data_IF_092488498744
#
_entry.id   IF_092488498744
#
_cell.length_a   1.000
_cell.length_b   1.000
_cell.length_c   1.000
_cell.angle_alpha   90.00
_cell.angle_beta   90.00
_cell.angle_gamma   90.00
#
_symmetry.space_group_name_H-M   'P 1'
#
loop_
_entity.id
_entity.type
_entity.pdbx_description
1 polymer ?
#
# COMPACT_ATOMS: atom_id res chain seq x y z
N UNK A 1 -12.61 -4.87 18.27
CA UNK A 1 -12.76 -4.26 16.88
C UNK A 1 -11.72 -4.66 16.15
N UNK A 2 -11.40 -5.66 15.11
CA UNK A 2 -10.04 -5.64 14.39
C UNK A 2 -10.52 -4.36 13.72
N UNK A 3 -9.50 -3.29 13.44
CA UNK A 3 -10.08 -1.74 12.53
C UNK A 3 -9.58 -2.30 11.17
N UNK A 4 -10.06 -2.53 9.93
CA UNK A 4 -9.78 -3.24 8.31
C UNK A 4 -9.48 -2.05 8.00
N UNK A 5 -8.15 -2.39 7.57
CA UNK A 5 -7.04 -1.14 6.76
C UNK A 5 -7.99 -1.10 5.72
N UNK A 6 -7.84 -0.03 5.03
CA UNK A 6 -8.64 0.70 4.24
C UNK A 6 -7.62 0.77 2.70
N UNK A 7 -7.85 0.07 1.42
CA UNK A 7 -7.26 0.01 0.41
C UNK A 7 -6.78 1.06 -0.03
N UNK A 8 -5.44 1.62 -0.59
CA UNK A 8 -4.99 2.83 -0.59
C UNK A 8 -5.39 3.52 -2.20
N UNK A 9 -5.91 1.97 -2.92
CA UNK A 9 -5.83 2.14 -4.30
C UNK A 9 -7.28 2.51 -4.95
N UNK A 10 -8.33 1.80 -4.05
CA UNK A 10 -9.54 2.05 -4.56
C UNK A 10 -10.57 2.93 -3.60
N UNK A 11 -10.37 2.71 -2.13
CA UNK A 11 -10.83 3.07 -1.04
C UNK A 11 -11.66 1.98 -0.28
N UNK A 12 -11.80 0.81 -0.73
CA UNK A 12 -12.97 -0.03 -0.05
C UNK A 12 -11.76 -0.86 0.56
N UNK A 13 -12.55 -1.16 1.81
CA UNK A 13 -11.90 -2.42 3.00
C UNK A 13 -11.27 -3.42 2.56
N UNK A 14 -9.96 -3.57 3.32
CA UNK A 14 -9.43 -5.49 2.84
C UNK A 14 -9.52 -6.27 4.48
N UNK A 15 -10.55 -7.07 3.43
CA UNK A 15 -10.94 -7.91 4.83
C UNK A 15 -9.51 -8.20 5.27
N UNK A 16 -9.36 -8.76 6.64
CA UNK A 16 -8.22 -9.61 7.61
C UNK A 16 -7.74 -10.27 7.17
N UNK A 17 -8.83 -11.11 6.42
CA UNK A 17 -8.30 -12.65 6.83
C UNK A 17 -8.11 -13.15 4.70
N UNK A 18 -8.12 -11.74 4.37
CA UNK A 18 -7.70 -12.18 3.00
C UNK A 18 -6.27 -11.65 2.36
N UNK A 19 -5.72 -12.73 1.71
CA UNK A 19 -4.27 -11.75 0.78
C UNK A 19 -4.01 -10.12 0.71
N UNK A 20 -3.04 -9.86 1.21
CA UNK A 20 -3.30 -8.10 1.33
C UNK A 20 -1.61 -7.79 1.14
N UNK A 21 -1.44 -6.46 0.14
CA UNK A 21 -0.24 -6.09 -0.26
C UNK A 21 -0.02 -4.99 1.14
N UNK A 22 0.84 -5.05 1.43
CA UNK A 22 1.56 -4.26 2.52
C UNK A 22 2.54 -3.27 2.09
N UNK A 23 2.54 -2.05 1.86
CA UNK A 23 3.56 -1.28 1.24
C UNK A 23 4.23 -0.44 2.62
N UNK A 24 5.28 -0.29 2.36
CA UNK A 24 6.08 0.08 3.37
C UNK A 24 6.97 1.60 2.67
N UNK A 25 6.38 2.66 3.36
CA UNK A 25 7.01 3.99 2.36
C UNK A 25 7.70 4.54 3.60
N UNK A 26 9.23 4.64 3.14
CA UNK A 26 9.92 5.46 3.77
C UNK A 26 10.26 6.48 3.59
N UNK A 27 9.47 7.81 4.06
CA UNK A 27 9.73 9.20 3.58
C UNK A 27 10.95 9.66 4.32
N UNK A 28 11.92 9.50 3.60
CA UNK A 28 13.18 10.80 4.46
C UNK A 28 12.81 11.96 3.70
N UNK A 29 12.39 13.23 4.59
CA UNK A 29 12.62 14.30 4.67
C UNK A 29 13.68 15.21 4.97
N UNK A 30 14.48 15.90 4.40
CA UNK A 30 15.69 16.40 5.20
C UNK A 30 15.76 17.31 5.80
N UNK A 31 14.99 17.19 6.33
CA UNK A 31 15.29 17.97 7.76
C UNK A 31 14.44 17.53 9.16
N UNK A 32 13.59 16.52 9.06
CA UNK A 32 12.57 15.96 10.08
C UNK A 32 12.36 14.37 10.23
N UNK A 33 12.05 14.00 11.42
CA UNK A 33 12.43 12.76 11.89
C UNK A 33 11.93 11.73 11.13
N UNK A 34 12.59 10.34 10.24
CA UNK A 34 12.50 9.84 9.60
C UNK A 34 10.36 9.12 9.98
N UNK A 35 9.72 8.82 8.82
CA UNK A 35 8.20 9.10 9.05
C UNK A 35 8.64 7.80 8.14
N UNK A 36 7.47 6.43 8.68
CA UNK A 36 7.37 5.17 8.23
C UNK A 36 5.92 5.70 8.38
N UNK A 37 5.33 5.58 6.84
CA UNK A 37 4.22 5.39 6.07
C UNK A 37 3.68 3.83 6.18
N UNK A 38 2.20 3.44 6.76
CA UNK A 38 2.38 2.05 5.75
C UNK A 38 0.96 2.21 5.63
N UNK A 39 0.68 1.36 4.39
CA UNK A 39 -0.18 0.98 2.76
C UNK A 39 -0.37 -0.10 2.70
N UNK A 40 -2.20 0.09 2.81
CA UNK A 40 -2.68 -1.36 2.64
C UNK A 40 -3.42 -1.52 1.29
N UNK A 41 -3.24 -2.68 0.60
CA UNK A 41 -3.62 -2.77 -0.52
C UNK A 41 -4.41 -3.83 -1.19
N UNK A 42 -5.36 -4.23 -1.89
CA UNK A 42 -5.81 -5.51 -2.79
C UNK A 42 -4.56 -6.16 -3.49
N UNK A 43 -4.71 -7.41 -3.74
CA UNK A 43 -3.05 -7.84 -4.70
C UNK A 43 -3.62 -7.36 -5.93
N UNK A 44 -4.92 -7.10 -6.59
CA UNK A 44 -5.51 -7.17 -7.67
C UNK A 44 -4.79 -5.58 -8.02
N UNK A 45 -5.64 -4.88 -6.99
CA UNK A 45 -5.17 -3.29 -7.32
C UNK A 45 -3.78 -2.77 -7.13
N UNK A 46 -2.75 -3.59 -6.53
CA UNK A 46 -1.51 -3.33 -6.37
C UNK A 46 -1.18 -3.71 -7.79
N UNK A 47 -1.14 -4.68 -8.47
CA UNK A 47 -0.90 -5.52 -9.96
C UNK A 47 -1.26 -4.77 -10.72
N UNK A 48 -2.74 -4.05 -11.02
CA UNK A 48 -2.83 -3.12 -11.95
C UNK A 48 -1.85 -2.05 -11.63
N UNK A 49 -1.63 -0.73 -10.93
CA UNK A 49 -0.84 0.45 -10.09
C UNK A 49 0.50 -0.08 -11.04
N UNK A 50 0.95 -1.04 -10.70
CA UNK A 50 2.49 -1.43 -10.74
C UNK A 50 2.74 -2.62 -11.76
N UNK A 51 1.58 -2.78 -12.75
CA UNK A 51 1.77 -2.97 -13.77
C UNK A 51 2.61 -2.51 -14.92
N UNK A 52 3.08 -1.02 -14.77
CA UNK A 52 4.26 -0.21 -15.64
C UNK A 52 5.34 -0.22 -15.12
N UNK A 53 5.09 -0.84 -14.06
CA UNK A 53 7.04 -0.02 -13.30
C UNK A 53 7.45 -1.90 -13.70
N UNK A 54 6.86 -2.48 -13.95
CA UNK A 54 7.73 -4.20 -14.52
C UNK A 54 7.83 -4.03 -15.46
N UNK A 55 7.47 -3.39 -16.87
CA UNK A 55 8.19 -3.26 -18.06
C UNK A 55 9.28 -2.15 -17.94
N UNK A 56 10.51 -2.55 -17.89
CA UNK A 56 11.57 -1.92 -18.47
C UNK A 56 11.52 -1.50 -19.91
N UNK A 57 11.25 -0.35 -19.96
CA UNK A 57 11.22 0.43 -21.19
C UNK A 57 13.17 0.57 -21.91
#
# INVERSE_FOLDING_TARGET
>A
MTEQPTCAVCGSKVPPDEDHVHVVANAKRMRDRDGREDYYAHPSCWREETAEWRDPA
#
